data_IF_748572782310
#
_entry.id   IF_748572782310
#
_cell.length_a   1.000
_cell.length_b   1.000
_cell.length_c   1.000
_cell.angle_alpha   90.00
_cell.angle_beta   90.00
_cell.angle_gamma   90.00
#
_symmetry.space_group_name_H-M   'P 1'
#
loop_
_entity.id
_entity.type
_entity.pdbx_description
1 polymer ?
#
# COMPACT_ATOMS: atom_id res chain seq x y z
N UNK A 1 20.73 5.69 14.65
CA UNK A 1 18.99 5.32 14.95
C UNK A 1 19.28 4.51 15.98
N UNK A 2 19.44 4.68 16.85
CA UNK A 2 19.72 4.25 18.50
C UNK A 2 18.67 5.17 19.41
N UNK A 3 20.19 6.36 19.75
CA UNK A 3 19.24 7.51 20.77
C UNK A 3 18.08 8.27 20.49
N UNK A 4 17.65 8.39 19.61
CA UNK A 4 16.07 9.46 18.90
C UNK A 4 15.04 7.81 19.52
N UNK A 5 15.08 7.20 19.09
CA UNK A 5 14.23 6.00 19.31
C UNK A 5 13.88 6.15 20.79
N UNK A 6 14.89 5.72 21.70
CA UNK A 6 15.24 5.42 22.72
C UNK A 6 14.82 7.47 23.80
N UNK A 7 14.90 8.24 23.25
CA UNK A 7 14.00 9.56 23.92
C UNK A 7 12.77 9.58 23.79
N UNK A 8 12.43 9.10 22.40
CA UNK A 8 10.74 8.92 21.84
C UNK A 8 9.66 7.95 23.05
N UNK A 9 10.54 6.86 22.80
CA UNK A 9 10.12 5.73 24.02
C UNK A 9 10.13 5.75 25.06
N UNK A 10 11.02 6.69 25.82
CA UNK A 10 11.16 7.27 27.23
C UNK A 10 10.21 8.23 27.48
N UNK A 11 10.18 9.25 26.05
CA UNK A 11 8.75 10.13 26.54
C UNK A 11 7.42 9.64 26.49
N UNK A 12 7.25 8.61 25.51
CA UNK A 12 5.88 8.24 25.93
C UNK A 12 5.64 7.04 26.95
N UNK A 13 6.56 6.68 27.66
CA UNK A 13 6.74 5.61 28.81
C UNK A 13 5.99 6.99 30.06
N UNK A 14 7.18 7.91 30.08
CA UNK A 14 6.93 9.18 31.02
C UNK A 14 4.98 9.41 30.84
N UNK A 15 4.77 10.09 29.65
CA UNK A 15 3.23 9.78 29.46
C UNK A 15 2.46 9.32 29.79
N UNK A 16 3.00 8.08 29.68
CA UNK A 16 1.89 6.81 30.00
C UNK A 16 2.41 6.28 31.53
N UNK A 17 2.98 7.15 32.64
CA UNK A 17 3.36 6.85 33.68
C UNK A 17 3.54 5.37 34.13
N UNK A 18 4.27 4.78 33.10
CA UNK A 18 5.35 3.29 32.97
C UNK A 18 6.33 3.67 33.05
N UNK A 19 7.42 2.87 34.41
CA UNK A 19 8.73 3.11 33.92
C UNK A 19 8.76 1.62 33.74
N UNK A 20 9.92 1.93 32.43
CA UNK A 20 10.21 1.00 32.00
C UNK A 20 11.82 1.05 32.43
N UNK A 21 12.43 -0.47 32.70
CA UNK A 21 13.85 -0.49 33.16
C UNK A 21 14.77 -0.93 31.87
N UNK A 22 14.88 0.49 31.41
CA UNK A 22 15.50 0.55 30.14
C UNK A 22 17.00 -0.08 29.95
N UNK A 23 17.48 0.18 31.22
CA UNK A 23 18.79 -0.47 31.74
C UNK A 23 19.38 -1.36 31.92
N UNK A 24 18.35 -2.52 31.54
CA UNK A 24 18.57 -4.41 31.61
C UNK A 24 19.52 -4.05 30.57
N UNK A 25 20.87 -4.51 30.36
CA UNK A 25 21.41 -4.97 29.45
C UNK A 25 21.29 -5.73 28.43
N UNK A 26 20.14 -5.98 28.20
CA UNK A 26 19.42 -6.94 26.61
C UNK A 26 18.60 -5.73 26.40
N UNK A 27 17.58 -5.04 26.79
CA UNK A 27 16.12 -4.12 26.26
C UNK A 27 16.21 -3.47 25.23
N UNK A 28 17.19 -2.99 25.45
CA UNK A 28 17.93 -2.25 24.22
C UNK A 28 18.37 -2.44 23.07
N UNK A 29 19.28 -3.17 22.80
CA UNK A 29 19.34 -3.19 21.66
C UNK A 29 18.14 -4.95 21.16
N UNK A 30 17.85 -5.17 21.91
CA UNK A 30 16.60 -6.45 21.45
C UNK A 30 15.48 -5.54 20.53
N UNK A 31 15.12 -4.25 21.34
CA UNK A 31 14.11 -3.43 20.99
C UNK A 31 14.97 -2.05 19.96
N UNK A 32 16.32 -2.02 19.33
CA UNK A 32 16.40 -1.39 18.60
C UNK A 32 16.93 -2.68 17.00
N UNK A 33 16.92 -3.56 17.48
CA UNK A 33 17.15 -4.84 16.16
C UNK A 33 15.08 -5.08 16.33
N UNK A 34 14.42 -5.16 16.60
CA UNK A 34 12.71 -5.22 16.55
C UNK A 34 12.42 -4.15 15.27
N UNK A 35 12.73 -2.56 16.00
CA UNK A 35 12.80 -1.52 15.23
C UNK A 35 12.94 -1.81 14.15
N UNK A 36 14.19 -2.38 13.83
CA UNK A 36 14.94 -2.33 12.04
C UNK A 36 14.29 -3.28 11.66
N UNK A 37 13.75 -4.27 12.29
CA UNK A 37 13.06 -5.32 11.29
C UNK A 37 11.36 -4.92 10.99
N UNK A 38 11.09 -4.31 11.77
CA UNK A 38 9.40 -4.06 11.85
C UNK A 38 9.98 -2.50 10.58
N UNK A 39 10.63 -1.43 10.60
CA UNK A 39 10.77 -1.04 9.70
C UNK A 39 11.44 -1.43 8.19
N UNK A 40 12.20 -2.55 8.08
CA UNK A 40 12.60 -2.73 6.99
C UNK A 40 11.52 -4.27 6.40
N UNK A 41 10.69 -4.64 7.27
CA UNK A 41 9.26 -5.30 6.82
C UNK A 41 7.65 -4.09 6.00
N UNK A 42 7.99 -2.99 6.72
CA UNK A 42 6.89 -1.98 6.47
C UNK A 42 7.33 -1.70 4.83
N UNK A 43 8.78 -1.33 4.28
CA UNK A 43 9.35 -0.79 3.70
C UNK A 43 9.17 -1.36 2.16
N UNK A 44 9.66 -3.10 2.66
CA UNK A 44 9.73 -3.59 1.75
C UNK A 44 7.90 -4.56 1.70
N UNK A 45 6.84 -4.53 2.35
CA UNK A 45 5.59 -4.02 2.00
C UNK A 45 5.01 -3.08 1.17
N UNK A 46 5.43 -1.67 1.39
CA UNK A 46 5.16 -0.60 0.57
C UNK A 46 5.83 -0.86 -1.26
N UNK A 47 7.25 -1.60 -1.30
CA UNK A 47 7.29 -1.93 -2.33
C UNK A 47 6.93 -3.09 -3.14
N UNK A 48 6.20 -3.94 -2.22
CA UNK A 48 5.05 -4.66 -2.88
C UNK A 48 4.17 -4.54 -3.40
N UNK A 49 3.34 -3.19 -2.37
CA UNK A 49 2.64 -2.27 -2.78
C UNK A 49 2.75 -1.26 -4.65
N UNK A 50 3.92 -0.59 -4.36
CA UNK A 50 4.31 -0.90 -5.97
C UNK A 50 3.74 -1.20 -7.07
N UNK A 51 4.64 -2.55 -6.79
CA UNK A 51 4.78 -3.64 -7.81
C UNK A 51 2.96 -3.77 -7.96
N UNK A 52 2.20 -3.91 -7.63
CA UNK A 52 1.08 -4.47 -7.59
C UNK A 52 0.29 -3.54 -8.18
N UNK A 53 0.13 -1.88 -8.08
CA UNK A 53 -0.27 -0.62 -8.82
C UNK A 53 0.38 -1.06 -10.04
N UNK A 54 1.97 -1.00 -10.63
CA UNK A 54 2.29 -1.02 -11.88
C UNK A 54 1.38 -2.41 -12.41
N UNK A 55 1.16 -3.21 -11.76
CA UNK A 55 0.40 -4.62 -12.55
C UNK A 55 -1.08 -4.40 -12.76
N UNK A 56 -1.65 -3.21 -12.43
CA UNK A 56 -3.04 -3.21 -11.94
C UNK A 56 -3.45 -1.72 -13.26
N UNK A 57 -1.97 -1.18 -13.60
CA UNK A 57 -2.22 -0.10 -14.81
C UNK A 57 -1.70 -1.18 -15.82
N UNK A 58 -0.76 -2.28 -15.85
CA UNK A 58 -0.97 -3.35 -16.90
C UNK A 58 -2.51 -3.59 -17.61
N UNK A 59 -2.73 -4.30 -16.52
CA UNK A 59 -4.05 -4.86 -16.71
C UNK A 59 -4.87 -3.78 -17.64
N UNK A 60 -5.37 -2.47 -16.63
CA UNK A 60 -5.86 -1.54 -17.29
C UNK A 60 -6.01 -1.68 -18.22
N UNK A 61 -4.47 -1.20 -19.39
CA UNK A 61 -3.96 -0.60 -20.76
C UNK A 61 -4.32 -2.23 -21.17
N UNK A 62 -4.35 -3.56 -21.03
CA UNK A 62 -4.80 -4.40 -21.85
C UNK A 62 -6.49 -4.60 -21.79
N UNK A 63 -6.70 -3.93 -21.23
CA UNK A 63 -8.70 -4.16 -20.90
C UNK A 63 -9.19 -3.05 -21.96
N UNK A 64 -7.96 -1.92 -21.94
CA UNK A 64 -8.75 -0.80 -22.68
C UNK A 64 -8.58 -0.86 -24.12
N UNK A 65 -7.40 -2.17 -24.59
CA UNK A 65 -6.61 -2.25 -25.84
C UNK A 65 -7.78 -3.05 -26.35
N UNK A 66 -8.10 -3.92 -25.78
CA UNK A 66 -9.60 -5.73 -25.37
C UNK A 66 -10.96 -4.59 -26.52
N UNK A 67 -11.41 -3.93 -25.20
CA UNK A 67 -12.50 -3.51 -25.36
C UNK A 67 -12.36 -2.24 -27.01
N UNK A 68 -11.19 -1.41 -27.03
CA UNK A 68 -10.94 -0.62 -28.48
C UNK A 68 -10.96 -1.72 -29.67
N UNK A 69 -10.89 -2.86 -29.64
CA UNK A 69 -10.52 -3.85 -30.62
C UNK A 69 -12.16 -4.34 -31.30
N UNK A 70 -12.45 -4.89 -30.19
CA UNK A 70 -13.93 -5.04 -29.80
C UNK A 70 -14.68 -4.52 -30.42
N UNK A 71 -15.11 -2.71 -30.34
CA UNK A 71 -15.24 -1.65 -30.31
C UNK A 71 -15.60 -1.14 -32.42
N UNK A 72 -13.67 -1.49 -32.49
CA UNK A 72 -13.45 -1.68 -34.08
C UNK A 72 -13.99 -2.40 -35.03
N UNK A 73 -14.61 -3.80 -34.47
CA UNK A 73 -15.10 -4.83 -35.59
C UNK A 73 -16.72 -4.65 -35.64
N UNK A 74 -17.35 -3.91 -34.57
CA UNK A 74 -18.73 -3.41 -34.30
C UNK A 74 -18.71 -2.30 -35.60
N UNK A 75 -17.82 -1.61 -35.29
CA UNK A 75 -17.64 -0.13 -36.21
C UNK A 75 -17.73 -0.62 -38.02
N UNK A 76 -17.42 -1.72 -38.00
CA UNK A 76 -16.93 -2.09 -38.90
C UNK A 76 -18.36 -3.17 -39.73
N UNK A 77 -19.07 -3.23 -38.71
CA UNK A 77 -20.07 -3.90 -39.20
C UNK A 77 -19.22 -5.97 -39.75
N UNK A 78 -18.14 -6.03 -38.87
CA UNK A 78 -17.52 -7.53 -39.19
C UNK A 78 -18.46 -8.59 -37.81
N UNK A 79 -19.52 -7.83 -37.21
CA UNK A 79 -20.26 -8.76 -35.90
C UNK A 79 -21.55 -8.77 -36.43
N UNK A 80 -21.94 -9.86 -36.41
CA UNK A 80 -23.97 -10.24 -36.36
C UNK A 80 -24.82 -9.49 -35.23
N UNK A 81 -25.80 -8.72 -35.48
CA UNK A 81 -26.85 -8.25 -34.71
C UNK A 81 -26.88 -8.59 -32.99
N UNK A 82 -26.93 -9.98 -32.92
CA UNK A 82 -27.00 -11.06 -31.82
C UNK A 82 -25.21 -10.49 -30.68
N UNK A 83 -24.81 -10.64 -31.87
CA UNK A 83 -23.06 -10.46 -31.06
C UNK A 83 -22.67 -9.06 -31.02
N UNK A 84 -23.47 -7.77 -31.80
CA UNK A 84 -23.36 -6.34 -31.39
C UNK A 84 -23.20 -6.35 -30.49
N UNK A 85 -24.49 -5.98 -29.42
CA UNK A 85 -25.55 -6.15 -27.91
C UNK A 85 -24.15 -6.67 -26.82
N UNK A 86 -23.81 -8.15 -27.17
CA UNK A 86 -22.54 -8.98 -26.52
C UNK A 86 -21.27 -8.04 -26.81
N UNK A 87 -20.97 -7.29 -27.57
CA UNK A 87 -19.87 -7.45 -27.87
C UNK A 87 -20.01 -5.48 -26.99
N UNK A 88 -20.72 -4.76 -27.51
CA UNK A 88 -21.01 -3.39 -26.80
C UNK A 88 -21.15 -3.60 -25.10
N UNK A 89 -21.76 -4.48 -24.54
CA UNK A 89 -21.72 -4.57 -23.17
C UNK A 89 -20.75 -5.51 -22.31
N UNK A 90 -19.37 -5.91 -23.14
CA UNK A 90 -18.17 -6.40 -22.79
C UNK A 90 -17.32 -5.42 -23.09
N UNK A 91 -17.56 -4.66 -24.13
CA UNK A 91 -16.96 -3.27 -23.92
C UNK A 91 -17.06 -2.31 -22.80
N UNK A 92 -17.98 -1.99 -22.56
CA UNK A 92 -18.09 -1.26 -21.27
C UNK A 92 -18.21 -1.98 -19.94
N UNK A 93 -18.19 -3.28 -20.02
CA UNK A 93 -17.41 -4.04 -18.28
C UNK A 93 -16.41 -3.50 -18.98
N UNK A 94 -15.49 -3.97 -19.60
CA UNK A 94 -13.38 -3.43 -19.73
C UNK A 94 -13.36 -2.50 -19.31
N UNK A 95 -14.26 -1.50 -20.48
CA UNK A 95 -13.69 0.21 -19.67
C UNK A 95 -14.20 0.42 -18.17
N UNK A 96 -14.85 -0.22 -17.56
CA UNK A 96 -15.76 0.07 -16.02
C UNK A 96 -14.33 -0.85 -15.29
N UNK A 97 -14.32 -1.66 -15.78
CA UNK A 97 -12.98 -2.90 -14.63
C UNK A 97 -11.72 -1.91 -15.17
N UNK A 98 -11.30 -1.77 -16.15
CA UNK A 98 -10.27 -0.14 -16.10
C UNK A 98 -9.89 0.78 -15.67
N UNK A 99 -11.28 1.53 -15.35
CA UNK A 99 -11.56 2.76 -14.52
C UNK A 99 -10.93 2.46 -13.01
N UNK A 100 -11.88 1.01 -12.53
CA UNK A 100 -11.79 0.61 -11.34
C UNK A 100 -10.18 0.05 -11.23
N UNK A 101 -9.25 -0.58 -11.65
CA UNK A 101 -8.13 -0.83 -11.78
C UNK A 101 -7.49 -0.22 -11.71
N UNK A 102 -7.37 1.46 -12.70
CA UNK A 102 -6.78 2.37 -12.41
C UNK A 102 -6.97 3.15 -10.96
N UNK A 103 -8.16 3.38 -10.87
CA UNK A 103 -8.45 3.78 -9.37
C UNK A 103 -7.85 3.02 -8.22
N UNK A 104 -7.82 1.94 -8.11
CA UNK A 104 -7.30 1.57 -6.93
C UNK A 104 -5.79 1.44 -7.18
N UNK A 105 -5.44 1.01 -8.46
CA UNK A 105 -3.64 1.53 -8.55
C UNK A 105 -2.85 2.46 -7.90
N UNK A 106 -3.75 3.41 -8.13
CA UNK A 106 -3.47 5.12 -8.00
C UNK A 106 -3.36 4.92 -6.37
N UNK A 107 -4.36 4.56 -6.13
CA UNK A 107 -4.87 4.63 -4.09
C UNK A 107 -3.26 3.99 -3.60
N UNK A 108 -3.10 2.39 -4.48
CA UNK A 108 -1.88 1.90 -4.19
C UNK A 108 -0.73 2.30 -4.32
N UNK A 109 -0.33 3.39 -5.23
CA UNK A 109 0.96 3.91 -5.38
C UNK A 109 1.09 5.30 -4.24
N UNK A 110 0.28 5.87 -4.16
CA UNK A 110 -0.10 6.92 -2.90
C UNK A 110 0.16 6.60 -1.73
N UNK A 111 -0.35 5.21 -1.33
CA UNK A 111 -0.40 4.48 0.25
C UNK A 111 1.17 4.49 0.29
N UNK A 112 1.60 3.44 -0.77
CA UNK A 112 3.05 3.50 -1.00
C UNK A 112 4.25 4.20 -0.72
N UNK A 113 3.83 5.28 -1.26
CA UNK A 113 4.88 6.35 -1.48
C UNK A 113 4.66 7.05 0.03
N UNK A 114 3.51 7.22 0.48
CA UNK A 114 3.63 7.83 1.92
C UNK A 114 4.42 6.90 2.84
N UNK A 115 4.27 5.24 2.61
CA UNK A 115 4.94 4.84 3.83
C UNK A 115 5.82 4.57 3.93
N UNK A 116 6.71 4.76 2.65
CA UNK A 116 8.14 4.96 2.24
C UNK A 116 8.83 6.11 2.26
N UNK A 117 7.92 7.51 2.49
CA UNK A 117 8.60 8.68 3.00
C UNK A 117 8.32 8.37 4.26
N UNK A 118 7.55 7.93 5.53
CA UNK A 118 7.30 7.86 6.54
C UNK A 118 9.14 6.83 7.31
N UNK A 119 8.62 5.55 6.54
CA UNK A 119 9.78 4.84 6.85
C UNK A 119 11.34 5.42 6.81
N UNK A 120 11.85 6.11 5.92
CA UNK A 120 13.34 6.98 5.49
C UNK A 120 12.84 8.19 6.03
N UNK A 121 12.02 8.80 6.53
CA UNK A 121 12.10 10.14 7.45
C UNK A 121 11.71 10.64 9.19
N UNK A 122 10.88 9.57 9.60
CA UNK A 122 10.74 9.24 10.45
C UNK A 122 10.08 7.75 10.89
N UNK A 123 10.51 6.64 10.91
CA UNK A 123 10.50 5.44 11.15
C UNK A 123 10.45 5.15 12.55
N UNK A 124 10.35 6.15 13.45
CA UNK A 124 9.63 5.98 14.85
C UNK A 124 8.36 6.46 15.02
N UNK A 125 8.33 7.08 14.49
CA UNK A 125 6.56 7.31 14.06
C UNK A 125 5.53 6.33 13.92
N UNK A 126 6.18 5.47 13.20
CA UNK A 126 5.51 4.04 12.80
C UNK A 126 4.95 3.19 13.55
N UNK A 127 6.15 2.56 14.61
CA UNK A 127 6.40 2.17 16.03
C UNK A 127 5.45 2.87 16.73
N UNK A 128 5.47 4.35 17.49
CA UNK A 128 4.61 4.58 18.06
C UNK A 128 3.20 4.56 17.66
N UNK A 129 2.80 4.58 16.22
CA UNK A 129 1.26 4.39 15.92
C UNK A 129 0.76 3.27 16.06
N UNK A 130 1.40 2.27 15.73
CA UNK A 130 1.07 0.69 15.81
C UNK A 130 1.13 0.72 17.45
N UNK A 131 1.94 0.73 18.36
CA UNK A 131 2.20 0.72 19.91
C UNK A 131 0.90 1.78 20.42
N UNK A 132 0.45 2.46 20.12
CA UNK A 132 -0.84 3.12 20.28
C UNK A 132 -2.19 2.23 20.30
N UNK A 133 -2.06 1.73 18.95
CA UNK A 133 -3.41 1.24 18.16
C UNK A 133 -3.58 -0.34 18.86
N UNK A 134 -2.23 -0.96 19.41
CA UNK A 134 -2.19 -2.11 20.29
C UNK A 134 -2.64 -1.95 21.75
N UNK A 135 -2.42 -0.67 22.22
CA UNK A 135 -3.29 -0.23 23.50
C UNK A 135 -4.23 0.40 23.42
N UNK A 136 -4.83 0.93 22.49
CA UNK A 136 -6.04 1.14 22.36
C UNK A 136 -7.34 0.22 22.15
N UNK A 137 -6.41 -0.89 21.82
CA UNK A 137 -7.46 -2.46 21.38
C UNK A 137 -7.94 -3.03 22.99
N UNK A 138 -7.02 -2.36 23.91
CA UNK A 138 -7.20 -3.51 25.29
C UNK A 138 -7.58 -2.62 25.96
#
# INVERSE_FOLDING_TARGET
MSDEIIKVLDDLSQRFGIAVDWTSANMLPYLQMLTRKYVNYRLAMSVMELIVGILLFAAAAKLIKAAKVQYRKVAKGEVDYSSEDFCVFTGIACCVGAAFAIFIGFILVVSASGDIITCITFPEKLILDELLQVLKNH
#
